data_IF_020265635279
#
_entry.id   IF_020265635279
#
_cell.length_a   1.000
_cell.length_b   1.000
_cell.length_c   1.000
_cell.angle_alpha   90.00
_cell.angle_beta   90.00
_cell.angle_gamma   90.00
#
_symmetry.space_group_name_H-M   'P 1'
#
loop_
_entity.id
_entity.type
_entity.pdbx_description
1 polymer ?
#
# COMPACT_ATOMS: atom_id res chain seq x y z
N UNK A 1 25.06 3.67 19.44
CA UNK A 1 24.64 4.08 18.37
C UNK A 1 23.36 3.06 17.84
N UNK A 2 22.31 3.42 17.35
CA UNK A 2 21.17 2.10 17.58
C UNK A 2 20.94 2.06 15.96
N UNK A 3 21.03 0.94 15.42
CA UNK A 3 21.11 0.61 14.26
C UNK A 3 19.60 0.95 13.46
N UNK A 4 19.65 2.14 12.47
CA UNK A 4 18.45 2.58 12.18
C UNK A 4 18.60 2.16 10.70
N UNK A 5 17.31 1.13 10.13
CA UNK A 5 17.46 0.79 8.58
C UNK A 5 16.16 0.73 8.36
N UNK A 6 16.28 1.14 6.69
CA UNK A 6 15.12 1.77 6.75
C UNK A 6 15.09 0.79 4.53
N UNK A 7 13.54 0.60 4.72
CA UNK A 7 13.01 -0.10 3.19
C UNK A 7 11.85 1.00 2.51
N UNK A 8 12.13 1.46 1.07
CA UNK A 8 10.97 1.71 0.68
C UNK A 8 10.88 0.60 -0.41
N UNK A 9 9.22 0.23 -0.14
CA UNK A 9 8.90 -0.59 -1.35
C UNK A 9 7.64 -0.37 -1.83
N UNK A 10 7.94 0.09 -3.18
CA UNK A 10 6.81 0.58 -4.12
C UNK A 10 5.69 -0.66 -4.58
N UNK A 11 4.57 0.24 -4.39
CA UNK A 11 2.98 -1.01 -4.80
C UNK A 11 3.06 -1.21 -6.15
N UNK A 12 2.96 -2.56 -6.81
CA UNK A 12 3.26 -2.99 -8.30
C UNK A 12 2.05 -2.35 -8.92
N UNK A 13 2.09 -2.67 -10.30
CA UNK A 13 0.50 -1.34 -10.76
C UNK A 13 -0.33 -3.06 -11.10
N UNK A 14 -1.30 -2.49 -10.03
CA UNK A 14 -2.47 -3.29 -10.63
C UNK A 14 -3.00 -3.16 -11.69
N UNK A 15 -4.00 -3.89 -12.33
CA UNK A 15 -4.66 -3.40 -13.63
C UNK A 15 -6.23 -2.48 -13.24
N UNK A 16 -6.46 -2.92 -11.80
CA UNK A 16 -7.60 -2.14 -11.32
C UNK A 16 -7.09 -0.86 -11.27
N UNK A 17 -5.75 -0.15 -10.78
CA UNK A 17 -5.39 1.31 -11.46
C UNK A 17 -5.34 1.73 -12.55
N UNK A 18 -4.97 0.77 -13.69
CA UNK A 18 -5.28 1.37 -14.98
C UNK A 18 -6.56 1.31 -15.39
N UNK A 19 -7.56 0.91 -15.17
CA UNK A 19 -9.37 0.82 -15.38
C UNK A 19 -9.33 1.92 -14.88
N UNK A 20 -9.10 2.27 -13.52
CA UNK A 20 -9.40 3.73 -12.99
C UNK A 20 -8.70 5.16 -13.82
N UNK A 21 -7.64 5.01 -14.12
CA UNK A 21 -6.65 6.19 -14.72
C UNK A 21 -8.01 6.04 -16.52
N UNK A 22 -8.22 5.12 -16.88
CA UNK A 22 -8.58 5.03 -18.25
C UNK A 22 -10.35 5.86 -18.23
N UNK A 23 -11.00 5.10 -17.11
CA UNK A 23 -12.31 5.83 -16.43
C UNK A 23 -12.57 7.28 -16.35
N UNK A 24 -10.93 7.83 -15.81
CA UNK A 24 -11.07 8.80 -15.04
C UNK A 24 -11.19 9.75 -16.74
N UNK A 25 -9.78 9.30 -17.70
CA UNK A 25 -9.54 10.46 -18.72
C UNK A 25 -10.63 10.11 -19.55
N UNK A 26 -12.15 8.82 -20.10
CA UNK A 26 -13.34 8.68 -20.48
C UNK A 26 -13.61 10.22 -20.22
N UNK A 27 -14.34 10.19 -18.33
CA UNK A 27 -15.20 11.23 -18.01
C UNK A 27 -14.69 12.96 -18.28
N UNK A 28 -13.37 12.82 -18.18
CA UNK A 28 -12.70 14.48 -18.34
C UNK A 28 -13.51 14.71 -19.69
N UNK A 29 -13.50 13.55 -20.87
CA UNK A 29 -13.69 13.89 -22.25
C UNK A 29 -15.16 13.88 -22.47
N UNK A 30 -16.10 12.98 -22.00
CA UNK A 30 -17.65 12.70 -22.36
C UNK A 30 -18.53 13.62 -21.60
N UNK A 31 -18.07 14.16 -20.25
CA UNK A 31 -19.02 15.03 -19.59
C UNK A 31 -18.54 16.27 -19.72
N UNK A 32 -17.59 16.96 -20.28
CA UNK A 32 -18.13 18.21 -20.82
C UNK A 32 -18.39 18.35 -22.29
N UNK A 33 -18.15 17.20 -23.26
CA UNK A 33 -18.49 17.13 -24.40
C UNK A 33 -20.46 16.82 -24.58
N UNK A 34 -20.67 16.23 -23.76
CA UNK A 34 -22.24 16.21 -23.24
C UNK A 34 -22.97 17.68 -22.93
N UNK A 35 -22.45 18.34 -22.19
CA UNK A 35 -22.42 19.51 -21.75
C UNK A 35 -22.45 20.49 -23.36
N UNK A 36 -21.81 20.57 -23.88
CA UNK A 36 -21.86 20.95 -25.17
C UNK A 36 -22.47 20.63 -26.52
N UNK A 37 -22.97 19.40 -26.42
CA UNK A 37 -23.91 19.16 -27.64
C UNK A 37 -25.35 19.28 -27.06
N UNK A 38 -25.60 19.51 -25.46
CA UNK A 38 -26.73 19.88 -24.88
C UNK A 38 -27.09 21.34 -24.96
N UNK A 39 -26.16 22.03 -25.59
CA UNK A 39 -25.90 23.89 -25.58
C UNK A 39 -27.17 23.83 -26.40
N UNK A 40 -27.42 23.52 -27.82
CA UNK A 40 -27.80 23.96 -28.92
C UNK A 40 -29.31 23.54 -28.87
N UNK A 41 -29.72 22.05 -28.57
CA UNK A 41 -30.95 21.92 -28.62
C UNK A 41 -31.69 22.80 -27.36
N UNK A 42 -31.22 23.00 -26.33
CA UNK A 42 -31.63 23.90 -25.29
C UNK A 42 -31.62 25.74 -25.84
N UNK A 43 -30.63 25.77 -26.76
CA UNK A 43 -30.73 27.28 -26.44
C UNK A 43 -30.05 27.57 -25.59
N UNK A 44 -29.19 27.16 -24.61
CA UNK A 44 -28.44 27.73 -23.49
C UNK A 44 -26.86 28.09 -23.75
N UNK A 45 -26.72 29.32 -24.67
CA UNK A 45 -25.38 29.52 -24.41
C UNK A 45 -24.22 29.46 -23.35
N UNK A 46 -24.48 29.87 -22.08
CA UNK A 46 -24.33 29.48 -20.49
C UNK A 46 -23.52 28.11 -20.71
N UNK A 47 -24.27 27.32 -21.29
CA UNK A 47 -23.73 25.46 -21.09
C UNK A 47 -21.80 25.39 -21.55
N UNK A 48 -22.23 26.02 -22.62
CA UNK A 48 -20.72 25.88 -23.28
C UNK A 48 -19.82 26.48 -21.98
N UNK A 49 -19.74 27.48 -21.63
CA UNK A 49 -18.69 28.12 -20.60
C UNK A 49 -18.82 27.17 -19.07
N UNK A 50 -19.54 26.69 -18.81
CA UNK A 50 -19.78 25.51 -18.24
C UNK A 50 -19.43 23.95 -18.25
N UNK A 51 -19.00 23.84 -19.75
CA UNK A 51 -18.18 22.80 -20.61
C UNK A 51 -16.98 22.80 -20.28
N UNK A 52 -16.86 24.11 -20.88
CA UNK A 52 -15.25 24.75 -20.41
C UNK A 52 -14.70 24.66 -18.91
N UNK A 53 -15.33 24.82 -17.80
CA UNK A 53 -15.01 24.92 -16.80
C UNK A 53 -14.90 23.72 -16.04
N UNK A 54 -15.56 22.79 -16.07
CA UNK A 54 -15.87 21.36 -15.86
C UNK A 54 -14.54 20.91 -16.61
N UNK A 55 -14.26 21.01 -17.72
CA UNK A 55 -13.33 20.12 -18.42
C UNK A 55 -11.56 20.78 -17.54
N UNK A 56 -11.51 22.22 -16.87
CA UNK A 56 -10.23 22.54 -16.73
C UNK A 56 -10.42 22.24 -15.31
N UNK A 57 -11.62 21.86 -14.17
CA UNK A 57 -11.63 21.30 -13.08
C UNK A 57 -11.40 20.03 -12.95
N UNK A 58 -11.90 19.35 -14.37
CA UNK A 58 -11.60 17.65 -14.45
C UNK A 58 -10.03 17.78 -14.62
N UNK A 59 -9.41 18.30 -15.68
CA UNK A 59 -8.05 18.04 -15.70
C UNK A 59 -7.32 17.80 -14.01
N UNK A 60 -7.89 18.93 -13.24
CA UNK A 60 -6.69 18.73 -11.87
C UNK A 60 -7.19 17.63 -10.91
N UNK A 61 -8.55 17.03 -11.63
CA UNK A 61 -9.34 15.97 -10.90
C UNK A 61 -8.58 14.31 -11.13
N UNK A 62 -8.12 14.61 -12.57
CA UNK A 62 -7.68 13.13 -13.31
C UNK A 62 -5.88 13.20 -12.91
N UNK A 63 -5.28 14.43 -12.79
CA UNK A 63 -4.12 14.50 -12.18
C UNK A 63 -4.15 14.34 -10.76
N UNK A 64 -4.73 14.37 -10.48
CA UNK A 64 -5.14 13.79 -8.74
C UNK A 64 -5.29 12.54 -8.75
N UNK A 65 -5.84 11.96 -9.00
CA UNK A 65 -6.87 10.48 -9.20
C UNK A 65 -5.04 9.44 -9.49
N UNK A 66 -4.44 10.16 -10.59
CA UNK A 66 -3.07 9.41 -11.04
C UNK A 66 -2.17 9.61 -9.70
N UNK A 67 -1.99 10.85 -9.45
CA UNK A 67 -1.13 11.14 -7.95
C UNK A 67 -1.33 10.25 -6.79
N UNK A 68 -2.29 9.99 -6.48
CA UNK A 68 -2.52 9.38 -5.34
C UNK A 68 -2.98 7.51 -5.38
N UNK A 69 -2.67 7.36 -6.62
CA UNK A 69 -2.17 5.56 -6.96
C UNK A 69 -0.99 5.79 -7.03
N UNK A 70 0.27 6.00 -6.49
CA UNK A 70 1.57 6.25 -6.22
C UNK A 70 1.56 5.91 -4.86
N UNK A 71 1.40 4.85 -4.49
CA UNK A 71 1.60 4.33 -3.19
C UNK A 71 2.96 3.39 -2.79
N UNK A 72 3.54 3.75 -1.96
CA UNK A 72 5.00 3.44 -1.56
C UNK A 72 4.88 2.92 0.11
N UNK A 73 5.32 1.70 0.43
CA UNK A 73 5.64 1.04 1.86
C UNK A 73 6.99 1.27 2.63
N UNK A 74 6.72 1.60 3.68
CA UNK A 74 8.54 2.32 4.43
C UNK A 74 8.69 1.41 5.17
N UNK A 75 9.25 0.76 5.38
CA UNK A 75 9.53 -0.66 6.65
C UNK A 75 10.86 0.53 7.59
N UNK A 76 10.74 0.81 8.53
CA UNK A 76 11.75 1.19 9.66
C UNK A 76 11.99 0.52 10.75
N UNK A 77 13.24 -0.46 11.22
CA UNK A 77 13.44 -0.83 12.05
C UNK A 77 14.63 0.32 13.18
N UNK A 78 14.19 -0.25 14.48
CA UNK A 78 14.92 1.34 15.38
C UNK A 78 14.17 0.38 17.22
N UNK A 79 15.84 0.36 17.45
CA UNK A 79 16.12 -0.13 18.63
C UNK A 79 15.02 -1.05 19.12
N UNK A 80 15.15 -2.50 18.37
CA UNK A 80 13.93 -3.75 18.20
C UNK A 80 12.03 -3.55 17.87
N UNK A 81 11.93 -2.08 17.51
CA UNK A 81 10.18 -2.07 16.92
C UNK A 81 10.89 -1.70 15.78
N UNK A 82 9.47 -2.25 14.73
CA UNK A 82 9.38 -2.15 13.24
C UNK A 82 7.97 -1.24 13.23
N UNK A 83 8.51 0.07 12.63
CA UNK A 83 7.62 0.44 11.64
C UNK A 83 7.24 0.71 10.46
N UNK A 84 5.74 0.32 10.50
CA UNK A 84 5.31 0.14 8.95
C UNK A 84 4.69 1.43 8.60
N UNK A 85 4.90 2.27 7.52
CA UNK A 85 4.07 3.41 6.75
C UNK A 85 4.07 3.18 5.28
N UNK A 86 2.67 3.78 5.05
CA UNK A 86 1.99 3.55 3.71
C UNK A 86 2.21 5.31 3.25
N UNK A 87 3.00 5.87 2.30
CA UNK A 87 3.69 6.92 1.58
C UNK A 87 2.60 6.83 0.67
N UNK A 88 2.14 8.07 0.27
CA UNK A 88 0.60 8.32 -1.08
C UNK A 88 1.44 9.57 -1.55
N UNK A 89 1.15 9.33 -2.53
CA UNK A 89 1.98 10.51 -3.72
C UNK A 89 3.20 11.05 -3.32
N UNK A 90 4.54 10.80 -2.42
CA UNK A 90 5.18 11.26 -1.57
C UNK A 90 4.65 12.55 -1.03
N UNK A 91 3.05 12.72 -0.68
CA UNK A 91 2.78 13.84 0.27
C UNK A 91 2.08 13.59 1.56
N UNK A 92 1.48 12.04 1.71
CA UNK A 92 1.05 11.56 2.83
C UNK A 92 1.60 10.49 3.09
N UNK A 93 2.02 10.65 3.90
CA UNK A 93 2.78 9.27 5.06
C UNK A 93 1.70 8.77 6.34
N UNK A 94 1.28 7.80 6.00
CA UNK A 94 0.46 7.54 7.15
C UNK A 94 1.13 5.92 7.87
N UNK A 95 1.33 5.82 9.22
CA UNK A 95 1.48 4.50 9.81
C UNK A 95 0.53 3.81 9.76
N UNK A 96 0.79 2.44 9.12
CA UNK A 96 0.24 1.86 9.23
C UNK A 96 -0.32 0.87 10.09
N UNK A 97 1.21 0.18 11.17
CA UNK A 97 1.51 -0.21 12.32
C UNK A 97 2.96 0.23 13.12
N UNK A 98 2.96 -0.48 14.02
CA UNK A 98 4.14 0.13 15.14
C UNK A 98 4.17 -0.95 16.03
N UNK A 99 5.04 -2.04 15.74
CA UNK A 99 5.16 -3.30 16.58
C UNK A 99 6.55 -3.50 17.46
N UNK A 100 6.78 -4.26 18.41
CA UNK A 100 7.55 -4.59 18.89
C UNK A 100 8.20 -6.28 18.04
N UNK A 101 9.61 -6.18 17.74
CA UNK A 101 9.96 -7.30 16.99
C UNK A 101 9.72 -8.57 17.67
N UNK A 102 9.59 -8.89 18.86
CA UNK A 102 9.49 -9.68 20.09
C UNK A 102 8.31 -10.12 20.04
N UNK A 103 7.31 -9.38 19.81
CA UNK A 103 5.93 -9.67 20.03
C UNK A 103 5.29 -10.19 18.58
N UNK A 104 6.06 -10.58 17.75
CA UNK A 104 5.76 -11.33 16.53
C UNK A 104 6.03 -13.13 17.26
N UNK A 105 5.05 -13.36 17.23
CA UNK A 105 4.75 -14.60 17.13
C UNK A 105 4.90 -16.07 15.94
N UNK A 106 4.73 -15.60 14.74
CA UNK A 106 5.15 -16.26 13.66
C UNK A 106 5.89 -14.87 12.63
N UNK A 107 6.60 -15.88 11.88
CA UNK A 107 7.55 -15.48 10.66
C UNK A 107 7.61 -16.38 9.72
N UNK A 108 6.72 -16.43 8.81
CA UNK A 108 7.36 -16.91 7.83
C UNK A 108 6.98 -17.01 6.07
N UNK A 109 7.72 -17.48 5.44
CA UNK A 109 7.39 -17.09 3.86
C UNK A 109 6.32 -17.98 3.27
N UNK A 110 5.93 -19.06 4.15
CA UNK A 110 4.76 -20.16 2.99
C UNK A 110 3.29 -19.10 3.82
N UNK A 111 2.62 -18.94 2.70
CA UNK A 111 1.22 -18.37 2.83
C UNK A 111 0.06 -19.57 3.43
N UNK A 112 0.48 -20.63 2.93
CA UNK A 112 0.23 -22.11 3.49
C UNK A 112 -0.04 -22.40 4.71
N UNK A 113 0.80 -21.83 5.95
CA UNK A 113 0.96 -21.85 7.13
C UNK A 113 -0.18 -21.03 7.95
N UNK A 114 -0.59 -19.97 7.45
CA UNK A 114 -1.09 -18.59 7.55
C UNK A 114 -2.64 -18.90 6.88
N UNK A 115 -2.97 -19.54 5.76
CA UNK A 115 -4.67 -19.43 5.43
C UNK A 115 -5.06 -20.28 6.51
N UNK A 116 -4.92 -21.32 6.76
CA UNK A 116 -5.47 -22.10 8.35
C UNK A 116 -5.99 -20.97 9.41
N UNK A 117 -5.50 -19.86 9.43
CA UNK A 117 -5.66 -18.56 10.63
C UNK A 117 -6.36 -17.86 10.31
N UNK A 118 -7.45 -17.70 11.55
CA UNK A 118 -8.13 -16.74 11.51
C UNK A 118 -7.35 -15.07 11.89
N UNK A 119 -7.66 -14.17 11.47
CA UNK A 119 -6.78 -12.94 11.46
C UNK A 119 -8.08 -11.58 12.01
N UNK A 120 -7.86 -10.97 12.96
CA UNK A 120 -9.04 -9.88 12.93
C UNK A 120 -8.58 -8.48 12.00
N UNK A 121 -7.57 -9.01 11.71
CA UNK A 121 -6.97 -7.46 11.25
C UNK A 121 -5.54 -8.01 9.92
N UNK A 122 -6.04 -7.81 8.68
CA UNK A 122 -4.86 -8.05 7.63
C UNK A 122 -4.27 -6.58 7.18
N UNK A 123 -2.97 -6.94 7.10
CA UNK A 123 -2.16 -5.15 7.13
C UNK A 123 -1.66 -5.87 5.73
N UNK A 124 -1.41 -5.70 4.10
CA UNK A 124 -1.03 -5.51 3.62
C UNK A 124 -0.03 -4.23 3.04
N UNK A 125 1.56 -4.46 3.20
CA UNK A 125 2.55 -3.71 2.79
C UNK A 125 3.34 -4.36 2.27
N UNK A 126 3.26 -5.06 1.09
CA UNK A 126 4.00 -5.25 0.10
C UNK A 126 4.17 -5.07 -1.31
N UNK A 127 4.82 -5.07 -2.19
CA UNK A 127 4.27 -4.53 -3.21
C UNK A 127 3.18 -5.44 -4.30
N UNK A 128 3.33 -6.64 -4.37
CA UNK A 128 2.00 -7.70 -4.71
C UNK A 128 1.96 -8.71 -3.71
N UNK A 129 0.67 -9.27 -3.78
CA UNK A 129 0.40 -9.71 -2.44
C UNK A 129 0.82 -11.49 -3.00
N UNK A 130 1.01 -11.57 -4.57
CA UNK A 130 1.23 -12.54 -5.07
C UNK A 130 2.36 -12.85 -5.27
N UNK A 131 3.44 -12.32 -5.03
CA UNK A 131 5.12 -12.42 -4.83
C UNK A 131 5.23 -13.26 -3.78
N UNK A 132 6.45 -14.15 -4.64
CA UNK A 132 6.82 -15.30 -3.70
C UNK A 132 8.23 -15.01 -2.51
N UNK A 133 7.98 -13.85 -2.66
CA UNK A 133 9.31 -13.17 -1.69
C UNK A 133 8.29 -12.27 -1.04
N UNK A 134 7.09 -12.49 -0.03
CA UNK A 134 6.39 -11.93 0.85
C UNK A 134 6.68 -12.88 2.13
N UNK A 135 6.46 -12.07 3.10
CA UNK A 135 7.19 -12.44 4.63
C UNK A 135 5.47 -12.03 5.31
N UNK A 136 5.25 -13.29 5.98
CA UNK A 136 3.85 -13.02 7.02
C UNK A 136 4.46 -12.77 8.35
N UNK A 137 3.92 -11.74 8.63
CA UNK A 137 4.16 -11.89 10.38
C UNK A 137 3.02 -11.83 10.70
N UNK A 138 3.06 -12.73 11.84
CA UNK A 138 1.83 -12.82 13.29
C UNK A 138 1.76 -12.08 14.10
N UNK A 139 1.51 -11.40 14.92
CA UNK A 139 1.43 -10.62 16.09
C UNK A 139 0.00 -10.42 16.55
N UNK A 140 0.01 -10.31 17.80
CA UNK A 140 -1.23 -9.29 18.42
C UNK A 140 -0.88 -7.75 18.48
N UNK A 141 -1.82 -7.38 18.00
CA UNK A 141 -1.85 -6.09 18.30
C UNK A 141 -2.93 -5.46 19.52
N UNK A 142 -2.54 -4.72 20.47
CA UNK A 142 -3.42 -4.01 21.17
C UNK A 142 -4.77 -3.40 20.77
N UNK A 143 -4.75 -3.06 19.52
CA UNK A 143 -5.64 -2.09 18.87
C UNK A 143 -6.94 -3.15 18.22
N UNK A 144 -6.13 -4.08 17.39
CA UNK A 144 -6.88 -5.06 16.49
C UNK A 144 -6.73 -6.10 16.69
N UNK A 145 -6.51 -6.68 18.26
CA UNK A 145 -6.10 -8.38 18.18
C UNK A 145 -5.22 -9.14 17.57
N UNK A 146 -5.48 -9.98 16.95
CA UNK A 146 -4.66 -10.99 16.24
C UNK A 146 -4.62 -10.48 14.89
N UNK A 147 -3.49 -9.36 14.27
CA UNK A 147 -3.28 -9.23 12.82
C UNK A 147 -1.90 -9.62 12.18
N UNK A 148 -2.50 -9.81 10.97
CA UNK A 148 -1.35 -10.32 9.85
C UNK A 148 -1.02 -9.58 9.54
N UNK A 149 0.34 -9.82 8.98
CA UNK A 149 1.45 -8.39 8.20
C UNK A 149 1.70 -9.03 7.20
N UNK A 150 1.61 -8.57 6.01
CA UNK A 150 2.09 -9.24 4.64
C UNK A 150 3.58 -8.28 3.98
N UNK A 151 4.10 -8.33 4.18
CA UNK A 151 5.53 -7.24 4.03
C UNK A 151 6.70 -8.15 3.21
N UNK A 152 7.35 -7.41 2.00
CA UNK A 152 8.49 -7.98 2.03
C UNK A 152 9.83 -6.97 1.91
N UNK A 153 10.67 -7.96 3.24
CA UNK A 153 11.48 -6.94 3.69
C UNK A 153 12.94 -8.11 2.96
N UNK A 154 13.81 -6.96 2.76
CA UNK A 154 15.15 -7.06 2.17
C UNK A 154 16.02 -7.32 3.27
N UNK A 155 17.43 -8.02 2.44
CA UNK A 155 18.18 -8.90 3.27
C UNK A 155 18.22 -7.63 4.91
N UNK A 156 18.54 -6.78 4.78
CA UNK A 156 19.33 -5.44 5.58
C UNK A 156 18.11 -5.51 6.94
N UNK A 157 16.76 -5.28 6.63
CA UNK A 157 15.38 -5.00 7.53
C UNK A 157 15.53 -7.06 8.21
N UNK A 158 15.06 -7.76 7.41
CA UNK A 158 15.60 -8.92 8.11
C UNK A 158 16.67 -9.26 8.75
N UNK A 159 18.11 -8.69 8.59
CA UNK A 159 19.10 -8.65 9.54
C UNK A 159 19.39 -7.93 10.57
N UNK A 160 18.62 -6.76 10.60
CA UNK A 160 18.08 -5.90 11.52
C UNK A 160 16.91 -6.66 13.13
N UNK A 161 16.03 -7.15 11.86
CA UNK A 161 15.03 -7.95 12.99
C UNK A 161 15.29 -9.15 14.00
N UNK A 162 16.69 -9.67 13.30
CA UNK A 162 17.35 -10.85 13.23
C UNK A 162 17.84 -10.76 15.13
N UNK A 163 18.44 -9.91 15.72
CA UNK A 163 18.58 -9.62 16.71
C UNK A 163 17.60 -9.46 17.83
N UNK A 164 16.35 -9.19 17.58
CA UNK A 164 15.35 -8.89 18.46
C UNK A 164 14.05 -9.96 18.28
N UNK A 165 14.20 -10.96 17.41
CA UNK A 165 13.19 -12.15 16.91
C UNK A 165 13.38 -13.06 17.87
N UNK A 166 12.30 -14.11 18.14
CA UNK A 166 12.81 -15.12 18.63
C UNK A 166 13.29 -16.07 18.79
N UNK A 167 13.86 -16.94 19.21
CA UNK A 167 14.91 -17.97 18.63
C UNK A 167 14.57 -18.88 17.87
N UNK A 168 13.45 -19.45 18.16
CA UNK A 168 12.73 -20.06 17.31
C UNK A 168 12.46 -20.06 16.32
N UNK A 169 11.71 -18.59 15.89
CA UNK A 169 11.58 -17.72 14.66
C UNK A 169 12.95 -17.84 13.62
N UNK A 170 14.61 -17.18 14.57
CA UNK A 170 15.88 -17.23 13.91
C UNK A 170 16.07 -18.18 13.43
N UNK A 171 15.85 -19.68 14.07
CA UNK A 171 16.42 -21.14 13.76
C UNK A 171 15.81 -21.21 12.34
N UNK A 172 14.21 -21.27 12.65
CA UNK A 172 13.44 -21.21 11.21
C UNK A 172 13.63 -20.46 9.94
N UNK A 173 13.69 -19.49 10.33
CA UNK A 173 13.88 -18.53 8.60
C UNK A 173 15.28 -18.07 8.72
N UNK A 174 16.49 -18.28 9.17
CA UNK A 174 17.81 -18.11 8.69
C UNK A 174 18.54 -19.65 8.79
N UNK A 175 18.63 -20.21 9.29
CA UNK A 175 19.12 -21.43 9.65
C UNK A 175 18.30 -22.92 8.70
N UNK A 176 17.37 -22.58 8.82
CA UNK A 176 16.18 -23.80 8.23
C UNK A 176 16.13 -23.78 6.51
N UNK A 177 16.95 -22.96 5.84
CA UNK A 177 16.89 -23.57 4.62
C UNK A 177 17.58 -23.81 4.04
N UNK A 178 17.50 -25.12 3.74
CA UNK A 178 18.30 -26.63 3.61
C UNK A 178 17.27 -27.31 2.88
#
# INVERSE_FOLDING_TARGET
>A
MEVFNEQLVKRAKNPKQLIIKILSVVLLITVPLVCFILAFPLKIAYLIYVAFFIFLIGIYIVWYVFSIQKIEYEYAVSGGMIEIAKIIALRKRKTMCKLQISDIEILDKDEKVIDTMRFAKRIEACADINDENNYYAVFNSAAYGRTLLIFAPNEKILNAMKGHLKKDIVLKIFYKRG
#
